data_IF_408510214537
#
_entry.id   IF_408510214537
#
_cell.length_a   1.000
_cell.length_b   1.000
_cell.length_c   1.000
_cell.angle_alpha   90.00
_cell.angle_beta   90.00
_cell.angle_gamma   90.00
#
_symmetry.space_group_name_H-M   'P 1'
#
loop_
_entity.id
_entity.type
_entity.pdbx_description
1 polymer ?
#
# COMPACT_ATOMS: atom_id res chain seq x y z
N UNK A 1 -20.21 17.07 1.93
CA UNK A 1 -20.46 16.64 0.60
C UNK A 1 -19.12 15.55 0.97
N UNK A 2 -19.46 14.68 0.43
CA UNK A 2 -18.34 13.07 0.10
C UNK A 2 -17.70 13.93 -0.60
N UNK A 3 -16.07 13.55 -1.02
CA UNK A 3 -15.57 13.60 -2.23
C UNK A 3 -16.37 11.98 -2.88
N UNK A 4 -15.77 12.91 -4.59
CA UNK A 4 -15.22 11.94 -5.48
C UNK A 4 -14.12 10.92 -5.29
N UNK A 5 -13.87 9.76 -4.61
CA UNK A 5 -12.69 9.31 -4.97
C UNK A 5 -12.21 8.79 -6.09
N UNK A 6 -13.36 8.80 -6.93
CA UNK A 6 -13.07 7.86 -8.59
C UNK A 6 -12.38 8.93 -9.20
N UNK A 7 -12.56 10.16 -9.10
CA UNK A 7 -12.47 11.20 -9.80
C UNK A 7 -10.57 11.66 -8.98
N UNK A 8 -10.33 10.77 -7.93
CA UNK A 8 -8.65 11.56 -7.16
C UNK A 8 -7.83 10.71 -7.94
N UNK A 9 -6.46 11.18 -8.13
CA UNK A 9 -5.35 10.84 -7.85
C UNK A 9 -5.02 9.98 -7.07
N UNK A 10 -4.36 8.67 -6.92
CA UNK A 10 -3.76 7.76 -6.05
C UNK A 10 -2.94 8.49 -4.78
N UNK A 11 -2.26 10.06 -5.32
CA UNK A 11 -1.99 10.72 -4.52
C UNK A 11 -2.77 11.49 -4.18
N UNK A 12 -3.75 12.32 -3.73
CA UNK A 12 -4.65 12.60 -3.39
C UNK A 12 -5.36 11.65 -2.70
N UNK A 13 -6.06 10.70 -2.75
CA UNK A 13 -6.70 9.81 -2.24
C UNK A 13 -6.24 9.24 -1.12
N UNK A 14 -4.64 9.26 -1.36
CA UNK A 14 -3.83 8.68 -0.09
C UNK A 14 -3.81 9.82 0.75
N UNK A 15 -3.90 11.12 0.50
CA UNK A 15 -3.53 12.34 1.30
C UNK A 15 -4.69 12.32 2.33
N UNK A 16 -6.15 12.28 1.44
CA UNK A 16 -7.27 12.66 1.96
C UNK A 16 -7.38 11.45 3.17
N UNK A 17 -7.10 9.99 2.89
CA UNK A 17 -7.32 8.61 3.79
C UNK A 17 -6.26 8.88 5.17
N UNK A 18 -5.16 9.81 5.16
CA UNK A 18 -4.41 10.08 6.27
C UNK A 18 -4.68 11.49 6.86
N UNK A 19 -5.81 11.94 6.38
CA UNK A 19 -6.34 13.47 7.05
C UNK A 19 -8.03 12.81 7.65
N UNK A 20 -8.36 11.67 6.97
CA UNK A 20 -9.72 11.13 7.69
C UNK A 20 -9.42 9.43 7.73
N UNK A 21 -8.73 9.41 8.99
CA UNK A 21 -8.69 7.97 9.51
C UNK A 21 -9.80 7.14 9.42
N UNK A 22 -10.64 7.45 9.56
CA UNK A 22 -12.22 6.97 10.23
C UNK A 22 -13.08 6.76 8.81
N UNK A 23 -13.09 7.47 7.65
CA UNK A 23 -13.94 7.30 6.34
C UNK A 23 -12.68 5.87 6.12
N UNK A 24 -13.99 4.85 5.86
CA UNK A 24 -12.99 3.75 5.55
C UNK A 24 -13.57 3.47 4.32
N UNK A 25 -14.39 4.24 3.98
CA UNK A 25 -14.92 3.99 2.34
C UNK A 25 -13.56 4.58 1.38
N UNK A 26 -12.75 5.75 1.44
CA UNK A 26 -11.54 6.20 0.99
C UNK A 26 -10.84 5.53 1.32
N UNK A 27 -10.57 4.61 2.02
CA UNK A 27 -9.45 3.37 2.47
C UNK A 27 -10.01 2.48 1.31
N UNK A 28 -10.76 1.93 1.30
CA UNK A 28 -11.04 0.52 0.46
C UNK A 28 -10.68 0.72 -1.32
N UNK A 29 -11.46 2.25 -1.22
CA UNK A 29 -10.98 2.66 -2.85
C UNK A 29 -9.48 3.32 -2.87
N UNK A 30 -8.72 3.46 -2.06
CA UNK A 30 -7.20 3.29 -2.18
C UNK A 30 -6.41 1.66 -2.21
N UNK A 31 -7.11 0.93 -1.62
CA UNK A 31 -6.81 -0.34 -1.36
C UNK A 31 -7.61 -1.24 -2.66
N UNK A 32 -8.43 -1.07 -3.14
CA UNK A 32 -8.71 -1.44 -4.44
C UNK A 32 -7.92 -0.87 -5.90
N UNK A 33 -8.18 0.44 -5.92
CA UNK A 33 -6.77 1.20 -6.95
C UNK A 33 -5.16 0.75 -7.12
N UNK A 34 -4.59 0.89 -5.63
CA UNK A 34 -3.64 -0.04 -5.93
C UNK A 34 -3.71 -1.54 -6.31
N UNK A 35 -4.38 -2.13 -5.66
CA UNK A 35 -4.44 -3.96 -6.24
C UNK A 35 -4.87 -3.59 -7.97
N UNK A 36 -5.32 -2.93 -8.51
CA UNK A 36 -5.54 -2.53 -10.18
C UNK A 36 -4.66 -1.88 -10.30
N UNK A 37 -3.60 -1.30 -9.99
CA UNK A 37 -2.40 -1.12 -10.67
C UNK A 37 -1.02 -1.74 -10.65
N UNK A 38 -1.13 -2.39 -9.80
CA UNK A 38 -0.53 -3.66 -9.57
C UNK A 38 -0.45 -4.79 -8.96
N UNK A 39 -1.71 -5.83 -9.66
CA UNK A 39 -2.08 -6.91 -9.12
C UNK A 39 -1.03 -8.08 -8.85
N UNK A 40 0.52 -8.01 -9.66
CA UNK A 40 1.50 -9.14 -9.36
C UNK A 40 2.29 -8.33 -7.92
N UNK A 41 1.71 -7.15 -6.82
CA UNK A 41 2.33 -7.45 -5.64
C UNK A 41 2.64 -8.31 -5.09
N UNK A 42 3.79 -8.17 -4.82
CA UNK A 42 4.03 -9.73 -3.68
C UNK A 42 3.63 -9.58 -2.23
N UNK A 43 2.32 -10.66 -1.83
CA UNK A 43 2.11 -10.51 -0.34
C UNK A 43 3.32 -11.27 0.52
N UNK A 44 3.47 -10.00 1.64
CA UNK A 44 4.37 -10.41 2.59
C UNK A 44 3.40 -10.57 3.67
N UNK A 45 4.04 -11.58 4.40
CA UNK A 45 3.65 -11.53 5.96
C UNK A 45 3.89 -11.22 6.85
N UNK A 46 2.64 -10.90 8.15
CA UNK A 46 3.38 -10.05 9.22
C UNK A 46 4.43 -10.78 9.77
N UNK A 47 5.95 -10.14 10.24
CA UNK A 47 7.19 -10.33 10.47
C UNK A 47 6.92 -10.88 11.79
N UNK A 48 6.38 -11.40 12.27
CA UNK A 48 5.65 -12.19 14.13
C UNK A 48 6.40 -13.29 14.16
N UNK A 49 7.10 -13.74 13.20
CA UNK A 49 7.73 -15.33 13.73
C UNK A 49 9.03 -15.18 12.73
N UNK A 50 10.01 -15.91 13.58
CA UNK A 50 11.35 -16.30 12.80
C UNK A 50 11.33 -16.20 11.29
N UNK A 51 10.83 -17.05 10.89
CA UNK A 51 10.37 -16.73 9.35
C UNK A 51 9.56 -15.49 8.31
N UNK A 52 9.05 -15.09 9.00
CA UNK A 52 8.57 -13.46 8.88
C UNK A 52 9.43 -12.73 8.84
N UNK A 53 10.41 -12.77 9.88
CA UNK A 53 11.45 -11.57 9.79
C UNK A 53 12.14 -11.58 8.70
N UNK A 54 12.49 -12.99 8.12
CA UNK A 54 13.87 -13.47 7.45
C UNK A 54 13.41 -13.04 5.99
N UNK A 55 11.43 -13.35 5.78
CA UNK A 55 11.13 -12.83 4.56
C UNK A 55 10.89 -11.33 4.49
N UNK A 56 10.71 -11.14 5.28
CA UNK A 56 10.80 -9.15 5.52
C UNK A 56 11.98 -8.88 5.28
N UNK A 57 13.19 -8.96 6.13
CA UNK A 57 14.60 -9.14 5.66
C UNK A 57 14.96 -9.20 3.91
N UNK A 58 14.75 -10.16 3.82
CA UNK A 58 14.70 -10.68 2.53
C UNK A 58 14.57 -9.38 1.39
N UNK A 59 12.73 -9.38 1.30
CA UNK A 59 12.56 -8.13 0.66
C UNK A 59 13.12 -6.64 0.02
N UNK A 60 13.40 -6.72 1.85
CA UNK A 60 14.02 -5.12 2.54
C UNK A 60 15.27 -4.93 1.65
N UNK A 61 16.29 -5.92 1.30
CA UNK A 61 17.35 -6.11 0.91
C UNK A 61 17.19 -6.06 -0.90
N UNK A 62 16.25 -6.94 -1.41
CA UNK A 62 16.32 -6.65 -2.44
C UNK A 62 15.52 -5.62 -3.24
N UNK A 63 14.99 -4.43 -2.24
CA UNK A 63 14.38 -3.40 -2.49
C UNK A 63 15.44 -2.52 -2.50
N UNK A 64 16.46 -2.54 -1.66
CA UNK A 64 17.13 -1.75 -1.44
C UNK A 64 18.34 -1.36 -2.54
N UNK A 65 18.76 -2.69 -2.87
CA UNK A 65 19.64 -3.06 -4.35
C UNK A 65 18.69 -2.49 -5.71
N UNK A 66 17.25 -2.58 -5.42
CA UNK A 66 17.17 -1.86 -6.95
C UNK A 66 16.69 -0.71 -6.72
N UNK A 67 17.09 -0.06 -5.74
CA UNK A 67 17.60 1.40 -5.73
C UNK A 67 18.52 2.11 -6.31
N UNK A 68 19.45 1.77 -5.95
CA UNK A 68 20.91 2.14 -6.42
C UNK A 68 21.41 1.63 -7.40
N UNK A 69 21.15 0.52 -8.42
CA UNK A 69 20.97 0.35 -9.59
C UNK A 69 20.14 1.39 -10.58
#
# INVERSE_FOLDING_TARGET
MKPDFDAMSVTELKAYVLDHKQDTEAFYRLVDRLEAENPDSPWYPSPTTPEGFAIMEKALQERMKKREE
#
